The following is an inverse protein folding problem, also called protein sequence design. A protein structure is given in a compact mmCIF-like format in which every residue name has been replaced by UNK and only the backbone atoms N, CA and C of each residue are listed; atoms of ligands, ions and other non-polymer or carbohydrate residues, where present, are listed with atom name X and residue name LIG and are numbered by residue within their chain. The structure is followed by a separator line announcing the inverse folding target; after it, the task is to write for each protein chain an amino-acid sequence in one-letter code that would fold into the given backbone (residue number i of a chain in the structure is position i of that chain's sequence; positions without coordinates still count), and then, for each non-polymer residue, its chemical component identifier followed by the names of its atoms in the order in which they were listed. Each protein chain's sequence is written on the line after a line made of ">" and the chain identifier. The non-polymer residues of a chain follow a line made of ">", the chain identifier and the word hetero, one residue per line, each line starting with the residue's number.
data_IF_168794498495
#
_entry.id   IF_168794498495
#
_cell.length_a   1.000
_cell.length_b   1.000
_cell.length_c   1.000
_cell.angle_alpha   90.00
_cell.angle_beta   90.00
_cell.angle_gamma   90.00
#
_symmetry.space_group_name_H-M   'P 1'
#
loop_
_entity.id
_entity.type
_entity.pdbx_description
1 polymer ?
#
# COMPACT_ATOMS: atom_id res chain seq x y z
N UNK A 1 -10.26 -1.85 0.77
CA UNK A 1 -9.65 -1.50 2.85
C UNK A 1 -7.86 -1.44 2.52
N UNK A 2 -7.20 -0.64 3.07
CA UNK A 2 -5.76 -0.53 3.27
C UNK A 2 -5.40 0.26 1.75
N UNK A 3 -4.56 1.14 1.77
CA UNK A 3 -4.24 1.63 0.59
C UNK A 3 -2.87 0.57 -0.23
N UNK A 4 -2.56 0.86 -1.62
CA UNK A 4 -2.25 0.47 -2.27
C UNK A 4 -0.41 0.52 -2.37
N UNK A 5 0.51 -0.13 -1.86
CA UNK A 5 1.95 0.11 -1.52
C UNK A 5 2.57 0.78 -2.66
N UNK A 6 1.87 0.69 -4.22
CA UNK A 6 2.38 1.38 -5.24
C UNK A 6 1.85 2.37 -5.56
N UNK A 7 1.06 3.05 -4.46
CA UNK A 7 0.91 4.72 -4.59
C UNK A 7 1.95 5.27 -4.04
N UNK A 8 2.85 5.28 -3.30
CA UNK A 8 4.19 5.81 -2.37
C UNK A 8 5.11 5.63 -3.43
N UNK A 9 5.32 7.02 -3.63
CA UNK A 9 6.80 7.16 -4.07
C UNK A 9 8.16 6.45 -3.50
N UNK A 10 7.97 6.39 -2.27
CA UNK A 10 9.19 5.60 -1.51
C UNK A 10 8.39 3.92 -0.85
N UNK A 11 9.71 3.25 -0.67
CA UNK A 11 9.27 1.66 -0.17
C UNK A 11 8.47 2.19 1.03
N UNK A 12 7.88 1.17 1.65
CA UNK A 12 6.41 1.70 2.51
C UNK A 12 7.50 -0.09 3.59
N UNK A 13 7.60 0.75 4.86
CA UNK A 13 8.21 -0.24 5.79
C UNK A 13 7.55 -0.96 6.07
N UNK A 14 7.78 -2.66 6.68
CA UNK A 14 6.03 -3.75 6.95
C UNK A 14 5.49 -3.26 8.01
N UNK A 15 6.51 -2.52 9.29
CA UNK A 15 5.50 -2.10 10.42
C UNK A 15 4.05 -0.73 9.64
N UNK A 16 3.89 -0.10 8.65
CA UNK A 16 3.01 0.45 7.99
C UNK A 16 2.76 -0.63 7.06
N UNK A 17 1.90 -1.62 7.31
CA UNK A 17 1.50 -2.68 6.42
C UNK A 17 0.20 -3.11 7.61
N UNK A 18 -0.67 -3.23 6.71
CA UNK A 18 -1.84 -4.18 7.40
C UNK A 18 -1.13 -5.86 7.49
N UNK A 19 -1.55 -6.14 8.60
CA UNK A 19 -1.26 -7.92 8.70
C UNK A 19 -2.77 -8.63 8.61
N UNK A 20 -4.18 -7.79 7.51
CA UNK A 20 -5.02 -8.65 7.50
C UNK A 20 -5.01 -8.37 5.83
N UNK A 21 -5.32 -7.07 5.63
CA UNK A 21 -5.17 -6.78 4.02
C UNK A 21 -3.66 -6.51 3.05
N UNK A 22 -2.98 -6.79 3.78
CA UNK A 22 -1.35 -6.84 3.72
C UNK A 22 -0.83 -5.50 2.87
N UNK A 23 -2.33 -4.46 2.70
CA UNK A 23 -1.63 -3.20 2.35
C UNK A 23 -1.51 -2.16 3.05
N UNK A 24 -0.82 -1.02 2.49
CA UNK A 24 -0.52 0.50 3.67
C UNK A 24 -2.09 0.89 4.63
N UNK A 25 -1.76 0.78 6.11
CA UNK A 25 -2.76 0.89 7.08
C UNK A 25 -3.38 2.06 7.05
N UNK A 26 -5.12 1.89 6.54
CA UNK A 26 -6.01 2.95 6.63
C UNK A 26 -6.42 2.81 7.09
N UNK A 27 -6.24 4.35 8.50
CA UNK A 27 -7.33 4.62 9.91
C UNK A 27 -6.35 3.76 10.72
N UNK A 28 -5.37 3.38 10.99
CA UNK A 28 -4.85 2.53 11.93
C UNK A 28 -5.22 2.27 13.35
N UNK A 29 -5.72 1.39 13.71
CA UNK A 29 -6.02 0.92 15.42
C UNK A 29 -4.51 -0.19 15.78
N UNK A 30 -4.56 0.00 17.07
CA UNK A 30 -3.74 -0.99 17.59
C UNK A 30 -4.63 -1.30 18.46
N UNK A 31 -4.37 -2.51 19.02
CA UNK A 31 -4.97 -3.85 19.87
C UNK A 31 -4.30 -3.58 20.68
N UNK A 32 -4.14 -3.64 21.97
CA UNK A 32 -3.76 -3.95 23.77
C UNK A 32 -2.76 -4.38 23.50
N UNK A 33 -2.52 -5.97 22.98
CA UNK A 33 -1.25 -6.85 22.23
C UNK A 33 -0.25 -6.11 21.70
N UNK A 34 -0.40 -4.77 21.11
CA UNK A 34 0.45 -4.07 20.66
C UNK A 34 0.57 -4.24 18.57
N UNK A 35 -0.40 -5.08 18.07
CA UNK A 35 -0.45 -5.15 16.66
C UNK A 35 -1.09 -4.05 16.01
N UNK A 36 -1.11 -3.45 15.10
CA UNK A 36 -1.59 -2.44 14.20
C UNK A 36 -2.30 -3.13 12.93
N UNK A 37 -3.09 -2.76 12.95
CA UNK A 37 -4.31 -2.96 11.78
C UNK A 37 -5.17 -1.97 11.05
N UNK A 38 -5.81 -1.77 10.00
CA UNK A 38 -6.97 -0.90 9.28
C UNK A 38 -8.31 -1.13 10.53
N UNK A 39 -8.63 0.03 10.45
CA UNK A 39 -10.16 0.08 11.44
C UNK A 39 -11.23 -0.66 10.75
N UNK A 40 -11.53 -0.29 9.61
CA UNK A 40 -12.16 -1.53 8.56
C UNK A 40 -12.30 -2.92 8.59
N UNK A 41 -10.59 -3.30 8.55
CA UNK A 41 -10.02 -4.89 9.02
C UNK A 41 -10.25 -5.44 10.39
N UNK A 42 -9.68 -4.68 11.52
CA UNK A 42 -9.57 -5.44 12.42
C UNK A 42 -11.13 -5.46 13.70
N UNK A 43 -11.79 -4.88 13.59
CA UNK A 43 -13.10 -4.50 14.21
C UNK A 43 -14.20 -5.33 13.51
N UNK A 44 -14.49 -5.73 12.43
CA UNK A 44 -15.37 -6.57 12.33
C UNK A 44 -14.61 -7.93 12.63
N UNK A 45 -13.05 -8.07 12.43
CA UNK A 45 -12.43 -9.73 13.13
C UNK A 45 -12.59 -10.09 14.23
N UNK A 46 -12.32 -8.37 15.74
CA UNK A 46 -12.34 -9.21 17.01
C UNK A 46 -13.59 -9.36 17.08
N UNK A 47 -14.85 -8.68 16.20
CA UNK A 47 -16.42 -9.26 16.56
C UNK A 47 -16.39 -10.39 16.27
N UNK A 48 -15.88 -10.57 15.59
CA UNK A 48 -16.71 -12.44 14.86
C UNK A 48 -15.71 -12.98 15.99
N UNK A 49 -14.36 -13.00 16.02
CA UNK A 49 -13.29 -14.28 16.52
C UNK A 49 -12.84 -13.71 18.00
N UNK A 50 -13.21 -12.78 18.51
CA UNK A 50 -13.01 -12.35 19.97
C UNK A 50 -11.37 -12.31 20.05
N UNK A 51 -10.57 -12.12 18.86
CA UNK A 51 -8.94 -12.37 19.50
C UNK A 51 -8.25 -11.86 18.53
N UNK A 52 -7.06 -11.97 18.23
CA UNK A 52 -5.50 -10.66 17.87
C UNK A 52 -5.86 -11.89 16.59
N UNK A 53 -5.71 -11.46 15.42
CA UNK A 53 -5.44 -12.55 14.14
C UNK A 53 -3.79 -12.99 14.39
N UNK A 54 -3.08 -12.22 14.90
CA UNK A 54 -1.71 -13.09 15.12
C UNK A 54 -2.00 -14.06 16.20
N UNK A 55 -3.31 -14.37 17.17
CA UNK A 55 -3.56 -15.34 18.25
C UNK A 55 -2.76 -15.23 18.93
N UNK A 56 -2.28 -14.39 19.67
CA UNK A 56 -1.45 -13.85 21.11
C UNK A 56 -2.33 -13.42 21.89
N UNK A 57 -3.50 -12.94 21.77
CA UNK A 57 -4.19 -12.59 22.82
C UNK A 57 -5.48 -12.15 22.54
N UNK A 58 -6.58 -12.50 23.47
CA UNK A 58 -7.77 -11.95 23.34
C UNK A 58 -8.14 -10.61 22.91
N UNK A 59 -9.15 -10.55 22.40
CA UNK A 59 -9.56 -8.80 22.04
C UNK A 59 -10.81 -8.89 22.20
N UNK A 60 -11.57 -7.68 22.77
CA UNK A 60 -12.69 -7.28 22.92
C UNK A 60 -12.83 -5.73 22.40
N UNK A 61 -13.86 -5.25 21.41
CA UNK A 61 -13.84 -4.49 20.58
C UNK A 61 -13.30 -2.83 21.60
N UNK A 62 -13.40 -3.01 23.08
CA UNK A 62 -12.79 -1.56 23.48
C UNK A 62 -11.15 -1.70 24.00
N UNK A 63 -10.45 -3.23 23.39
CA UNK A 63 -8.89 -3.14 23.68
C UNK A 63 -8.58 -2.49 22.23
N UNK A 64 -9.51 -1.65 21.73
CA UNK A 64 -8.84 -1.05 19.66
C UNK A 64 -8.74 0.50 19.88
N UNK A 65 -7.28 0.76 20.35
CA UNK A 65 -7.45 2.53 19.76
C UNK A 65 -6.76 2.57 18.87
N UNK A 66 -7.39 3.96 18.32
CA UNK A 66 -6.95 4.76 17.53
C UNK A 66 -5.19 5.46 17.81
N UNK A 67 -4.85 5.05 16.34
CA UNK A 67 -2.86 5.75 16.50
C UNK A 67 -3.08 6.96 15.71
N UNK A 68 -4.06 7.95 16.62
CA UNK A 68 -3.53 8.89 15.69
C UNK A 68 -2.40 9.65 14.99
N UNK A 69 -1.18 9.63 15.66
CA UNK A 69 0.41 9.80 15.00
C UNK A 69 0.47 8.84 13.57
N UNK A 70 0.18 7.88 14.81
CA UNK A 70 0.38 6.88 12.68
C UNK A 70 -0.35 7.01 11.56
N UNK A 71 -1.48 8.11 11.59
CA UNK A 71 -2.62 8.31 10.22
C UNK A 71 -1.66 9.56 9.99
N UNK A 72 -1.46 9.97 10.53
CA UNK A 72 -0.13 11.02 10.25
C UNK A 72 0.75 11.16 8.99
N UNK A 73 1.67 9.84 10.20
CA UNK A 73 2.81 9.49 9.10
C UNK A 73 2.61 9.00 7.62
N UNK A 74 1.68 8.15 7.84
CA UNK A 74 1.15 7.70 6.81
C UNK A 74 0.85 8.43 5.75
N UNK A 75 0.13 9.66 6.07
CA UNK A 75 -0.59 10.42 4.85
C UNK A 75 0.43 11.17 4.22
N UNK A 76 1.65 11.55 5.19
CA UNK A 76 2.69 12.13 4.81
C UNK A 76 3.71 11.26 4.03
N UNK A 77 3.58 10.21 3.98
CA UNK A 77 4.49 9.51 2.91
C UNK A 77 4.09 10.28 1.30
N UNK A 78 4.86 10.38 0.79
CA UNK A 78 5.10 11.14 0.01
C UNK A 78 4.19 10.74 -1.43
N UNK A 79 3.12 10.79 -1.72
CA UNK A 79 2.16 10.04 -2.98
C UNK A 79 2.43 11.03 -4.29
N UNK A 80 3.19 9.93 -5.11
CA UNK A 80 3.65 10.24 -6.68
C UNK A 80 1.98 11.14 -7.07
N UNK A 81 1.67 11.61 -6.93
CA UNK A 81 0.80 12.30 -8.06
C UNK A 81 1.47 13.65 -8.70
N UNK A 82 3.05 13.36 -8.86
CA UNK A 82 3.52 14.40 -9.45
C UNK A 82 4.39 13.96 -10.85
N UNK A 83 5.00 12.49 -10.21
CA UNK A 83 5.66 11.81 -11.27
C UNK A 83 5.64 11.02 -12.36
N UNK A 84 4.28 10.59 -12.19
CA UNK A 84 3.15 9.36 -13.08
C UNK A 84 3.24 10.31 -14.35
N UNK A 85 2.87 11.96 -14.58
CA UNK A 85 2.08 12.33 -15.34
C UNK A 85 3.48 12.64 -16.38
N UNK A 86 4.50 12.63 -16.24
CA UNK A 86 6.14 12.79 -16.52
C UNK A 86 6.66 11.43 -17.32
N UNK A 87 6.64 10.58 -16.69
CA UNK A 87 6.89 9.26 -17.41
C UNK A 87 5.78 8.68 -17.97
N UNK A 88 4.50 9.14 -18.16
CA UNK A 88 3.45 8.94 -19.49
C UNK A 88 3.90 9.48 -20.56
N UNK A 89 4.22 10.88 -20.11
CA UNK A 89 4.59 11.76 -21.39
C UNK A 89 5.71 11.79 -21.99
N UNK A 90 6.82 10.44 -21.34
CA UNK A 90 8.33 9.94 -22.01
C UNK A 90 8.11 8.97 -23.00
N UNK A 91 7.35 8.02 -22.66
CA UNK A 91 6.91 7.00 -22.97
C UNK A 91 6.38 7.11 -24.63
N UNK A 92 5.66 8.45 -24.87
CA UNK A 92 5.11 8.35 -26.52
C UNK A 92 6.47 9.07 -27.41
N UNK A 93 7.46 9.22 -27.43
CA UNK A 93 8.38 10.23 -27.89
C UNK A 93 9.43 9.04 -28.42
N UNK A 94 9.32 7.38 -28.30
CA UNK A 94 10.19 7.03 -28.85
C UNK A 94 10.01 5.81 -29.35
N UNK A 95 8.22 6.00 -30.49
CA UNK A 95 8.29 5.70 -31.72
C UNK A 95 8.36 6.28 -32.77
N UNK A 96 9.71 6.51 -33.37
CA UNK A 96 10.20 7.86 -34.55
C UNK A 96 11.32 7.59 -35.46
N UNK A 97 11.23 6.65 -36.09
CA UNK A 97 12.11 7.01 -37.62
C UNK A 97 13.43 6.39 -37.21
N UNK A 98 14.29 6.00 -38.07
CA UNK A 98 14.13 5.34 -39.32
C UNK A 98 14.74 4.28 -40.25
N UNK A 99 14.60 3.52 -41.63
CA UNK A 99 15.14 3.14 -41.87
C UNK A 99 16.48 3.08 -42.75
N UNK A 100 17.36 1.81 -43.25
CA UNK A 100 18.28 1.94 -44.21
C UNK A 100 18.55 0.46 -44.91
N UNK A 101 18.49 0.40 -45.71
CA UNK A 101 17.87 -0.58 -46.85
C UNK A 101 19.00 -1.41 -46.92
N UNK A 102 19.14 -2.44 -47.70
CA UNK A 102 19.74 -3.98 -48.02
C UNK A 102 19.04 -5.26 -48.78
N UNK A 103 18.74 -4.60 -50.11
CA UNK A 103 18.58 -5.70 -50.95
C UNK A 103 19.64 -6.38 -51.65
N UNK A 104 19.97 -7.63 -51.42
CA UNK A 104 20.95 -8.82 -52.18
C UNK A 104 19.85 -9.98 -52.61
N UNK A 105 20.22 -10.34 -53.78
CA UNK A 105 19.27 -11.40 -54.76
C UNK A 105 20.22 -12.31 -54.44
N UNK A 106 18.61 -13.71 -55.22
CA UNK A 106 18.97 -14.42 -56.06
C UNK A 106 19.73 -15.17 -56.24
N UNK A 107 19.78 -16.88 -55.94
CA UNK A 107 20.19 -17.93 -56.06
C UNK A 107 19.83 -19.17 -56.05
#
# INVERSE_FOLDING_TARGET
>A
MGFDSAKFVTSVAEDKKCLLCYGVLDNPVRASCGHVFCSGCILPWVITHGQCPKKCRNLAPADLENVLPLREVILNLKTDRFNRTIKDLKSKQNDGGTAESGVEVSG
#
